data_IF_324364716781
#
_entry.id   IF_324364716781
#
_cell.length_a   1.000
_cell.length_b   1.000
_cell.length_c   1.000
_cell.angle_alpha   90.00
_cell.angle_beta   90.00
_cell.angle_gamma   90.00
#
_symmetry.space_group_name_H-M   'P 1'
#
loop_
_entity.id
_entity.type
_entity.pdbx_description
1 polymer ?
#
# COMPACT_ATOMS: atom_id res chain seq x y z
N UNK A 1 7.56 -8.26 0.77
CA UNK A 1 6.67 -9.18 0.14
C UNK A 1 5.59 -8.42 1.40
N UNK A 2 5.07 -7.71 0.80
CA UNK A 2 3.81 -7.43 1.46
C UNK A 2 2.55 -8.00 1.21
N UNK A 3 2.76 -9.23 0.35
CA UNK A 3 1.34 -10.39 -0.15
C UNK A 3 1.66 -11.24 1.15
N UNK A 4 3.02 -11.36 1.30
CA UNK A 4 2.71 -12.06 2.54
C UNK A 4 2.81 -12.30 4.01
N UNK A 5 3.09 -10.52 4.09
CA UNK A 5 2.68 -10.16 5.30
C UNK A 5 0.92 -10.11 5.57
N UNK A 6 -0.11 -9.42 4.30
CA UNK A 6 -1.23 -9.63 4.49
C UNK A 6 -1.51 -10.74 4.65
N UNK A 7 -0.84 -12.12 3.68
CA UNK A 7 -1.12 -13.46 4.04
C UNK A 7 -1.37 -14.16 5.76
N UNK A 8 -0.19 -13.88 6.02
CA UNK A 8 0.08 -14.02 7.58
C UNK A 8 -1.10 -13.55 8.46
N UNK A 9 -1.01 -12.51 8.04
CA UNK A 9 -2.37 -11.59 8.82
C UNK A 9 -3.95 -12.08 8.68
N UNK A 10 -3.95 -12.58 7.85
CA UNK A 10 -5.66 -12.67 7.04
C UNK A 10 -5.74 -14.12 7.12
N UNK A 11 -5.04 -15.31 6.31
CA UNK A 11 -4.82 -16.26 6.30
C UNK A 11 -6.35 -17.46 6.78
N UNK A 12 -6.33 -17.02 7.89
CA UNK A 12 -7.73 -17.30 8.79
C UNK A 12 -9.17 -17.10 8.50
N UNK A 13 -9.00 -15.47 8.09
CA UNK A 13 -10.00 -14.74 7.67
C UNK A 13 -10.65 -14.72 6.77
N UNK A 14 -9.77 -14.85 5.26
CA UNK A 14 -10.39 -14.13 4.21
C UNK A 14 -9.01 -15.66 3.53
N UNK A 15 -10.37 -16.14 2.37
CA UNK A 15 -9.74 -16.88 1.18
C UNK A 15 -8.73 -16.36 0.59
N UNK A 16 -9.33 -15.18 0.32
CA UNK A 16 -8.49 -14.04 -0.65
C UNK A 16 -6.82 -13.36 0.20
N UNK A 17 -6.59 -14.02 1.26
CA UNK A 17 -5.56 -13.41 1.94
C UNK A 17 -3.78 -13.37 0.84
N UNK A 18 -3.44 -12.42 0.95
CA UNK A 18 -2.33 -11.66 0.57
C UNK A 18 -2.49 -11.63 -1.63
N UNK A 19 -3.96 -11.67 -2.28
CA UNK A 19 -4.34 -11.51 -3.23
C UNK A 19 -4.65 -10.20 -3.84
N UNK A 20 -3.83 -9.64 -4.43
CA UNK A 20 -4.15 -7.95 -4.89
C UNK A 20 -5.65 -7.87 -5.30
N UNK A 21 -6.37 -6.48 -5.19
CA UNK A 21 -7.81 -6.59 -5.40
C UNK A 21 -7.60 -6.93 -7.40
N UNK A 22 -8.79 -7.13 -7.61
CA UNK A 22 -8.68 -7.61 -9.06
C UNK A 22 -9.60 -6.44 -10.53
N UNK A 23 -9.31 -6.68 -11.34
CA UNK A 23 -10.60 -5.83 -12.26
C UNK A 23 -12.06 -5.62 -11.74
N UNK A 24 -12.92 -4.61 -11.74
CA UNK A 24 -14.15 -4.76 -11.40
C UNK A 24 -14.12 -4.70 -9.86
N UNK A 25 -13.07 -4.80 -9.07
CA UNK A 25 -13.41 -4.27 -7.75
C UNK A 25 -12.38 -2.77 -7.20
N UNK A 26 -12.71 -1.85 -8.13
CA UNK A 26 -12.09 -0.58 -7.77
C UNK A 26 -12.62 0.11 -6.55
N UNK A 27 -12.39 0.98 -6.02
CA UNK A 27 -12.37 1.10 -4.41
C UNK A 27 -11.98 2.60 -4.74
N UNK A 28 -13.17 3.05 -3.81
CA UNK A 28 -12.83 4.72 -3.72
C UNK A 28 -12.71 5.25 -2.10
N UNK A 29 -12.26 5.70 -1.43
CA UNK A 29 -12.12 6.18 -0.17
C UNK A 29 -12.42 7.78 0.77
N UNK A 30 -13.84 7.48 0.96
CA UNK A 30 -14.10 8.90 0.62
C UNK A 30 -14.66 9.39 -1.03
N UNK A 31 -13.86 10.22 -1.04
CA UNK A 31 -14.58 11.16 -2.33
C UNK A 31 -13.13 11.53 -3.01
N UNK A 32 -11.78 10.13 -2.65
CA UNK A 32 -10.78 9.65 -3.51
C UNK A 32 -10.68 8.25 -4.37
N UNK A 33 -10.31 8.24 -5.36
CA UNK A 33 -10.48 7.00 -5.73
C UNK A 33 -9.31 6.41 -5.37
N UNK A 34 -8.98 5.25 -5.09
CA UNK A 34 -7.83 4.64 -5.11
C UNK A 34 -6.98 4.25 -6.72
N UNK A 35 -5.95 3.83 -6.13
CA UNK A 35 -5.03 3.01 -7.78
C UNK A 35 -6.18 2.05 -8.30
N UNK A 36 -6.11 1.93 -9.67
CA UNK A 36 -6.94 1.12 -10.80
C UNK A 36 -6.42 -0.31 -10.06
N UNK A 37 -7.23 -1.20 -10.20
CA UNK A 37 -6.84 -2.86 -9.96
C UNK A 37 -5.38 -3.22 -10.51
N UNK A 38 -5.50 -2.93 -12.31
CA UNK A 38 -4.54 -3.55 -13.16
C UNK A 38 -3.52 -2.67 -12.98
N UNK A 39 -3.69 -1.72 -12.36
CA UNK A 39 -2.24 -0.49 -12.22
C UNK A 39 -1.16 -1.12 -10.69
N UNK A 40 -1.88 -1.88 -9.59
CA UNK A 40 -1.67 -1.90 -8.21
C UNK A 40 -0.02 -2.65 -8.26
N UNK A 41 0.31 -3.48 -9.10
CA UNK A 41 1.46 -3.63 -8.80
C UNK A 41 2.60 -2.75 -9.68
N UNK A 42 2.41 -2.16 -10.68
CA UNK A 42 3.85 -1.33 -11.47
C UNK A 42 3.38 -0.45 -10.24
N UNK A 43 2.44 0.26 -9.61
CA UNK A 43 2.26 1.49 -8.56
C UNK A 43 3.08 0.95 -7.10
N UNK A 44 2.98 -0.25 -6.66
CA UNK A 44 4.05 -0.54 -5.73
C UNK A 44 5.08 -0.92 -6.00
N UNK A 45 6.10 -1.29 -7.15
CA UNK A 45 7.55 -1.08 -7.71
C UNK A 45 7.91 -0.30 -7.57
N UNK A 46 7.50 0.92 -8.02
CA UNK A 46 7.29 2.50 -8.26
C UNK A 46 7.76 2.82 -6.71
N UNK A 47 6.62 2.49 -5.63
CA UNK A 47 6.73 3.05 -4.52
C UNK A 47 8.45 2.37 -3.81
N UNK A 48 8.15 1.17 -4.14
CA UNK A 48 9.68 0.57 -3.78
C UNK A 48 10.54 0.95 -4.01
N UNK A 49 10.70 1.18 -5.28
CA UNK A 49 12.07 1.96 -5.85
C UNK A 49 12.34 3.11 -5.32
N UNK A 50 11.04 4.18 -4.80
CA UNK A 50 10.96 5.29 -4.03
C UNK A 50 11.51 5.13 -2.45
N UNK A 51 11.27 4.19 -1.95
CA UNK A 51 11.78 3.56 -0.48
C UNK A 51 13.07 3.90 -1.09
N UNK A 52 13.61 2.70 -1.72
CA UNK A 52 15.11 2.17 -2.03
C UNK A 52 16.03 3.50 -1.75
N UNK A 53 15.66 4.33 -2.58
CA UNK A 53 16.75 5.24 -3.48
C UNK A 53 16.40 6.41 -2.39
N UNK A 54 15.35 6.38 -1.22
CA UNK A 54 15.13 7.56 -0.15
C UNK A 54 15.65 7.10 1.08
N UNK A 55 15.61 5.97 1.72
CA UNK A 55 16.35 5.18 2.60
C UNK A 55 17.60 5.78 2.81
N UNK A 56 18.46 5.69 1.74
CA UNK A 56 19.84 5.84 1.78
C UNK A 56 20.44 7.20 1.93
N UNK A 57 19.35 8.26 2.14
CA UNK A 57 19.75 9.69 2.00
C UNK A 57 18.85 10.29 3.04
N UNK A 58 18.14 9.42 4.06
CA UNK A 58 17.62 9.69 5.16
C UNK A 58 18.22 10.14 6.39
N UNK A 59 19.50 10.66 6.58
CA UNK A 59 19.99 10.79 7.76
C UNK A 59 19.95 11.55 8.90
N UNK A 60 18.33 12.04 9.57
CA UNK A 60 17.44 12.40 10.60
C UNK A 60 16.64 11.80 11.07
N UNK A 61 16.14 11.83 12.03
CA UNK A 61 14.72 11.57 12.89
C UNK A 61 14.01 12.11 11.78
N UNK A 62 13.82 13.09 11.67
CA UNK A 62 12.65 14.25 10.89
C UNK A 62 12.63 13.67 9.45
N UNK A 63 13.59 13.74 9.14
CA UNK A 63 13.26 13.07 7.47
C UNK A 63 12.78 11.66 7.73
N UNK A 64 13.46 10.28 8.32
CA UNK A 64 12.69 9.27 8.30
C UNK A 64 11.26 9.75 8.91
N UNK A 65 10.72 10.49 9.37
CA UNK A 65 9.05 10.22 10.04
C UNK A 65 8.28 11.01 8.62
N UNK A 66 9.05 12.08 8.01
CA UNK A 66 8.03 12.55 6.82
C UNK A 66 7.84 11.31 5.67
N UNK A 67 9.03 10.60 5.49
CA UNK A 67 9.44 9.36 5.05
C UNK A 67 8.08 8.29 4.45
N UNK A 68 8.61 8.38 6.19
CA UNK A 68 6.86 6.86 6.81
C UNK A 68 5.87 7.45 6.95
N UNK A 69 5.61 8.93 6.97
CA UNK A 69 4.38 9.53 6.20
C UNK A 69 3.86 8.89 4.97
N UNK A 70 4.96 9.55 3.99
CA UNK A 70 4.59 9.88 2.59
C UNK A 70 4.52 8.37 2.00
N UNK A 71 5.13 7.27 2.98
CA UNK A 71 5.18 5.93 2.53
C UNK A 71 3.98 5.64 2.47
N UNK A 72 3.33 5.79 4.07
CA UNK A 72 2.02 5.12 4.41
C UNK A 72 0.75 5.97 3.84
N UNK A 73 0.77 7.28 3.04
CA UNK A 73 -0.23 7.78 2.38
C UNK A 73 -0.30 7.27 1.25
N UNK A 74 1.03 7.06 0.51
CA UNK A 74 1.36 6.29 -0.93
C UNK A 74 0.60 5.07 -0.42
N UNK A 75 0.74 4.27 0.15
CA UNK A 75 0.02 2.87 0.48
C UNK A 75 -1.00 3.36 0.29
N UNK A 76 -1.57 3.55 1.23
CA UNK A 76 -3.04 3.65 1.53
C UNK A 76 -3.58 4.50 0.45
N UNK A 77 -3.40 5.42 -0.48
CA UNK A 77 -3.75 5.61 -1.84
C UNK A 77 -3.51 4.43 -3.17
N UNK A 78 -2.91 3.42 -2.76
CA UNK A 78 -3.00 2.59 -3.76
C UNK A 78 -4.14 1.45 -3.22
N UNK A 79 -4.25 1.17 -1.59
CA UNK A 79 -4.81 0.32 -1.50
C UNK A 79 -5.36 -1.12 -2.05
N UNK A 80 -4.06 -1.69 -1.93
CA UNK A 80 -3.68 -2.91 -2.50
C UNK A 80 -4.67 -4.18 -2.68
N UNK A 81 -5.01 -4.21 -1.71
CA UNK A 81 -6.02 -5.69 -0.99
C UNK A 81 -7.85 -5.36 -1.13
N UNK A 82 -8.55 -6.10 -1.38
CA UNK A 82 -9.73 -6.28 -0.95
C UNK A 82 -10.32 -5.63 0.09
N UNK A 83 -9.76 -5.75 1.61
CA UNK A 83 -10.07 -5.57 2.52
C UNK A 83 -8.39 -5.77 3.49
N UNK A 84 -8.62 -5.03 4.77
CA UNK A 84 -7.39 -5.28 5.31
C UNK A 84 -6.21 -4.11 4.80
N UNK A 85 -6.10 -3.15 4.08
CA UNK A 85 -5.71 -2.00 4.15
C UNK A 85 -5.63 -1.19 5.42
N UNK A 86 -4.57 -0.49 5.49
CA UNK A 86 -4.38 0.90 6.50
C UNK A 86 -5.88 1.47 6.27
N UNK A 87 -6.15 2.09 7.11
CA UNK A 87 -7.74 3.75 7.15
C UNK A 87 -7.11 4.55 6.54
N UNK A 88 -7.66 4.88 5.45
CA UNK A 88 -7.29 6.29 5.04
C UNK A 88 -7.29 7.11 6.46
N UNK A 89 -6.21 7.69 7.24
CA UNK A 89 -5.99 8.67 7.56
C UNK A 89 -7.03 10.24 7.04
N UNK A 90 -7.95 10.34 7.08
CA UNK A 90 -8.61 11.45 7.21
C UNK A 90 -9.03 12.48 8.25
#
# INVERSE_FOLDING_TARGET
>A
DIQNVHYLTFKDVHPWAGTFREPGHEVAVGSVNCTESKKITASLMELENEISNMHLVADSKEKKALWDSFYHASFESIHPFPDGNPPVSG
#
